data_IF_964090864383
#
_entry.id   IF_964090864383
#
_cell.length_a   1.000
_cell.length_b   1.000
_cell.length_c   1.000
_cell.angle_alpha   90.00
_cell.angle_beta   90.00
_cell.angle_gamma   90.00
#
_symmetry.space_group_name_H-M   'P 1'
#
loop_
_entity.id
_entity.type
_entity.pdbx_description
1 polymer ?
#
# COMPACT_ATOMS: atom_id res chain seq x y z
N UNK A 1 41.04 -1.43 -35.86
CA UNK A 1 40.56 -0.27 -34.40
C UNK A 1 38.96 -0.75 -33.86
N UNK A 2 39.37 -1.56 -33.21
CA UNK A 2 38.07 -2.07 -32.66
C UNK A 2 37.31 -0.82 -31.26
N UNK A 3 36.08 -0.44 -31.71
CA UNK A 3 35.48 0.49 -30.80
C UNK A 3 34.83 -0.22 -29.69
N UNK A 4 36.01 -0.44 -28.98
CA UNK A 4 34.53 -0.61 -27.54
C UNK A 4 33.86 0.03 -27.04
N UNK A 5 32.33 -0.07 -27.41
CA UNK A 5 31.66 0.04 -26.91
C UNK A 5 31.15 0.05 -24.92
N UNK A 6 31.39 1.53 -24.67
CA UNK A 6 31.25 1.74 -23.58
C UNK A 6 30.01 1.19 -23.06
N UNK A 7 29.74 0.48 -22.15
CA UNK A 7 28.12 0.31 -21.33
C UNK A 7 27.57 1.36 -21.11
N UNK A 8 26.57 2.05 -21.97
CA UNK A 8 26.08 3.24 -21.79
C UNK A 8 25.61 3.07 -19.95
N UNK A 9 25.65 4.39 -19.35
CA UNK A 9 25.34 4.29 -18.32
C UNK A 9 23.56 4.26 -18.00
N UNK A 10 23.07 3.84 -17.25
CA UNK A 10 22.01 3.61 -17.21
C UNK A 10 20.79 5.51 -17.38
N UNK A 11 20.13 5.28 -18.00
CA UNK A 11 19.36 6.61 -18.34
C UNK A 11 18.70 6.50 -16.78
N UNK A 12 19.18 7.83 -16.12
CA UNK A 12 18.84 8.42 -14.49
C UNK A 12 17.63 8.75 -15.55
N UNK A 13 15.96 8.25 -15.63
CA UNK A 13 14.23 8.73 -15.29
C UNK A 13 14.55 10.23 -15.34
N UNK A 14 13.78 11.30 -16.11
CA UNK A 14 13.63 12.36 -15.75
C UNK A 14 13.36 12.83 -14.53
N UNK A 15 13.16 12.26 -13.60
CA UNK A 15 12.59 12.24 -11.99
C UNK A 15 13.94 11.81 -10.85
N UNK A 16 14.66 10.96 -11.38
CA UNK A 16 16.02 10.72 -10.62
C UNK A 16 16.03 9.82 -10.18
N UNK A 17 15.11 9.26 -10.97
CA UNK A 17 14.90 7.45 -10.58
C UNK A 17 16.55 6.68 -10.97
N UNK A 18 16.37 5.72 -9.96
CA UNK A 18 17.74 4.64 -10.11
C UNK A 18 17.20 3.34 -10.64
N UNK A 19 17.60 3.10 -11.98
CA UNK A 19 17.25 1.45 -12.26
C UNK A 19 18.07 0.46 -11.71
N UNK A 20 17.32 -0.37 -11.13
CA UNK A 20 17.82 -1.79 -10.54
C UNK A 20 18.09 -1.56 -9.08
N UNK A 21 17.62 -0.42 -8.35
CA UNK A 21 18.00 0.13 -6.93
C UNK A 21 17.55 -1.16 -6.52
N UNK A 22 16.27 -1.66 -6.30
CA UNK A 22 15.92 -2.85 -5.73
C UNK A 22 15.74 -3.95 -6.40
N UNK A 23 16.02 -5.27 -5.69
CA UNK A 23 16.10 -6.55 -5.99
C UNK A 23 14.92 -7.40 -6.41
N UNK A 24 14.60 -8.20 -6.58
CA UNK A 24 13.83 -9.16 -6.96
C UNK A 24 13.16 -9.51 -5.13
N UNK A 25 14.00 -9.44 -4.41
CA UNK A 25 13.67 -9.71 -2.81
C UNK A 25 12.68 -8.24 -2.06
N UNK A 26 13.67 -7.42 -2.35
CA UNK A 26 13.46 -5.89 -1.88
C UNK A 26 11.72 -5.72 -2.27
N UNK A 27 11.92 -5.58 -3.59
CA UNK A 27 10.19 -5.31 -4.20
C UNK A 27 8.98 -6.33 -3.78
N UNK A 28 9.37 -7.43 -3.71
CA UNK A 28 8.43 -8.63 -3.10
C UNK A 28 8.38 -8.30 -1.55
N UNK A 29 9.09 -7.83 -0.84
CA UNK A 29 8.97 -7.30 0.53
C UNK A 29 8.31 -6.31 0.84
N UNK A 30 8.51 -4.73 -0.06
CA UNK A 30 7.97 -3.68 0.17
C UNK A 30 6.39 -3.83 -0.57
N UNK A 31 6.09 -4.71 -1.50
CA UNK A 31 5.00 -5.21 -1.87
C UNK A 31 4.09 -5.82 -0.51
N UNK A 32 4.60 -6.95 0.20
CA UNK A 32 3.71 -7.16 1.15
C UNK A 32 3.87 -6.02 2.04
N UNK A 33 4.71 -5.98 2.73
CA UNK A 33 4.66 -4.58 3.65
C UNK A 33 3.24 -3.73 2.87
N UNK A 34 3.46 -3.21 1.92
CA UNK A 34 1.95 -2.50 1.64
C UNK A 34 1.07 -2.62 1.47
N UNK A 35 0.69 -3.89 1.48
CA UNK A 35 -0.77 -5.05 1.18
C UNK A 35 -0.88 -5.48 2.90
N UNK A 36 -0.44 -5.30 3.75
CA UNK A 36 -0.17 -5.41 5.28
C UNK A 36 -1.08 -6.35 5.01
N UNK A 37 -1.10 -7.73 4.51
CA UNK A 37 -1.95 -9.24 4.94
C UNK A 37 -2.40 -9.89 6.34
N UNK A 38 -1.77 -9.22 7.36
CA UNK A 38 -2.24 -9.74 8.55
C UNK A 38 -3.25 -9.06 9.26
N UNK A 39 -3.16 -7.24 8.63
CA UNK A 39 -3.94 -5.73 9.04
C UNK A 39 -4.76 -6.48 8.58
N UNK A 40 -5.19 -6.80 7.02
CA UNK A 40 -6.14 -6.76 6.05
C UNK A 40 -7.43 -8.05 6.57
N UNK A 41 -6.88 -8.95 7.02
CA UNK A 41 -7.41 -10.18 7.61
C UNK A 41 -7.92 -9.80 9.08
N UNK A 42 -6.91 -8.98 9.55
CA UNK A 42 -7.79 -8.61 11.17
C UNK A 42 -8.53 -7.65 10.95
N UNK A 43 -9.02 -6.93 9.80
CA UNK A 43 -9.77 -6.05 9.53
C UNK A 43 -10.96 -6.08 8.88
N UNK A 44 -10.61 -7.26 8.29
CA UNK A 44 -12.15 -7.70 6.94
C UNK A 44 -12.66 -8.86 7.48
N UNK A 45 -12.08 -10.13 8.07
CA UNK A 45 -12.55 -11.13 8.31
C UNK A 45 -13.79 -11.39 8.74
N UNK A 46 -14.06 -10.31 10.48
CA UNK A 46 -15.17 -10.65 10.76
C UNK A 46 -16.12 -10.74 10.25
N UNK A 47 -16.34 -8.74 9.45
CA UNK A 47 -17.31 -8.69 8.78
C UNK A 47 -17.83 -9.85 6.96
N UNK A 48 -16.89 -10.21 6.86
CA UNK A 48 -17.03 -11.40 6.26
C UNK A 48 -17.90 -12.82 6.55
N UNK A 49 -17.41 -13.25 7.67
CA UNK A 49 -17.93 -14.20 8.24
C UNK A 49 -19.10 -14.01 8.84
N UNK A 50 -19.62 -12.65 9.62
CA UNK A 50 -21.23 -12.05 9.93
C UNK A 50 -21.74 -11.88 8.45
N UNK A 51 -21.40 -11.43 7.18
CA UNK A 51 -22.57 -11.14 6.36
C UNK A 51 -22.77 -12.96 5.33
N UNK A 52 -21.41 -13.47 5.47
CA UNK A 52 -21.75 -14.93 4.66
C UNK A 52 -21.77 -16.13 5.36
N UNK A 53 -20.71 -16.24 6.93
CA UNK A 53 -20.91 -17.45 7.49
C UNK A 53 -19.98 -18.10 6.98
N UNK A 54 -20.02 -19.80 6.71
CA UNK A 54 -19.24 -20.63 6.48
C UNK A 54 -18.43 -20.52 5.24
N UNK A 55 -19.12 -19.53 4.04
CA UNK A 55 -19.00 -19.33 2.91
C UNK A 55 -17.94 -18.19 2.65
N UNK A 56 -17.23 -17.85 3.61
CA UNK A 56 -16.03 -17.00 3.97
C UNK A 56 -14.73 -16.95 2.94
N UNK A 57 -14.29 -18.18 3.21
CA UNK A 57 -13.46 -18.86 2.30
C UNK A 57 -13.61 -18.74 0.93
N UNK A 58 -14.66 -19.55 0.76
CA UNK A 58 -15.15 -18.99 -1.01
C UNK A 58 -15.15 -17.91 -1.70
N UNK A 59 -15.49 -16.98 -0.95
CA UNK A 59 -15.95 -15.02 -1.47
C UNK A 59 -14.25 -14.83 -1.27
N UNK A 60 -13.16 -15.33 -0.46
CA UNK A 60 -12.22 -14.27 -1.07
C UNK A 60 -11.40 -15.06 -1.87
N UNK A 61 -11.90 -16.18 -2.23
CA UNK A 61 -11.02 -16.86 -3.19
C UNK A 61 -11.52 -16.04 -4.53
N UNK A 62 -12.90 -15.81 -4.63
CA UNK A 62 -13.96 -15.42 -5.67
C UNK A 62 -13.53 -13.81 -5.73
N UNK A 63 -12.93 -12.88 -4.64
CA UNK A 63 -12.62 -11.57 -4.71
C UNK A 63 -11.27 -11.39 -5.46
N UNK A 64 -10.58 -12.51 -5.16
CA UNK A 64 -9.31 -12.79 -5.78
C UNK A 64 -8.90 -12.72 -7.01
N UNK A 65 -10.00 -12.93 -7.70
CA UNK A 65 -9.93 -13.35 -9.35
C UNK A 65 -9.46 -11.95 -9.44
N UNK A 66 -10.87 -10.58 -9.59
CA UNK A 66 -10.65 -9.67 -10.01
C UNK A 66 -9.47 -8.68 -9.66
N UNK A 67 -9.10 -8.41 -8.54
CA UNK A 67 -7.72 -8.29 -7.70
C UNK A 67 -6.63 -8.80 -8.88
N UNK A 68 -6.38 -10.22 -8.91
CA UNK A 68 -5.48 -10.68 -9.88
C UNK A 68 -5.22 -10.06 -11.73
N UNK A 69 -6.76 -9.43 -12.07
CA UNK A 69 -6.51 -9.25 -13.18
C UNK A 69 -5.87 -7.80 -12.88
N UNK A 70 -6.60 -7.03 -12.08
CA UNK A 70 -5.87 -5.35 -11.76
C UNK A 70 -4.31 -5.86 -11.43
N UNK A 71 -3.92 -6.71 -10.69
CA UNK A 71 -2.18 -7.15 -10.88
C UNK A 71 -1.80 -7.00 -12.29
N UNK A 72 -2.32 -7.92 -13.14
CA UNK A 72 -1.97 -8.18 -14.89
C UNK A 72 -1.98 -6.79 -15.63
N UNK A 73 -2.80 -6.31 -15.23
CA UNK A 73 -2.61 -4.35 -15.60
C UNK A 73 -2.19 -3.24 -15.45
N UNK A 74 -1.72 -3.49 -13.84
CA UNK A 74 -0.43 -2.97 -12.91
C UNK A 74 0.68 -3.44 -13.93
N UNK A 75 0.92 -4.53 -14.17
CA UNK A 75 2.08 -5.13 -14.71
C UNK A 75 2.07 -4.63 -16.20
N UNK A 76 1.50 -4.51 -16.94
CA UNK A 76 1.79 -4.54 -18.20
C UNK A 76 1.77 -2.41 -18.46
N UNK A 77 0.83 -1.65 -17.72
CA UNK A 77 1.17 -0.12 -17.65
C UNK A 77 2.59 -0.19 -17.03
N UNK A 78 3.08 -0.60 -15.86
CA UNK A 78 4.39 0.04 -15.30
C UNK A 78 5.64 -0.43 -16.37
N UNK A 79 5.52 -1.89 -17.01
CA UNK A 79 6.15 -1.89 -18.20
C UNK A 79 6.26 -0.88 -19.47
N UNK A 80 5.16 -0.38 -20.19
CA UNK A 80 4.72 0.16 -21.08
C UNK A 80 5.38 2.16 -20.61
N UNK A 81 4.88 2.08 -19.22
CA UNK A 81 5.50 3.26 -18.91
C UNK A 81 5.94 3.18 -17.32
N UNK A 82 7.18 3.46 -17.72
CA UNK A 82 7.70 2.70 -15.75
C UNK A 82 7.62 4.10 -15.09
N UNK A 83 6.95 4.87 -14.58
CA UNK A 83 6.69 5.90 -13.67
C UNK A 83 6.50 6.12 -12.21
N UNK A 84 6.82 6.59 -11.52
CA UNK A 84 6.35 6.79 -9.24
C UNK A 84 5.11 7.35 -9.69
N UNK A 85 4.94 8.22 -10.53
CA UNK A 85 3.43 8.87 -10.56
C UNK A 85 2.05 7.83 -10.93
N UNK A 86 2.30 6.04 -10.95
CA UNK A 86 1.63 5.00 -11.51
C UNK A 86 0.30 5.47 -12.07
N UNK A 87 -1.03 5.67 -10.97
CA UNK A 87 -2.36 5.92 -11.69
C UNK A 87 -2.61 7.41 -11.98
N UNK A 88 -1.96 8.13 -11.66
CA UNK A 88 -1.82 9.89 -11.88
C UNK A 88 -1.17 9.82 -13.08
N UNK A 89 -0.22 8.92 -13.62
CA UNK A 89 0.56 9.52 -14.87
C UNK A 89 -0.50 8.73 -15.75
N UNK A 90 -0.36 7.19 -15.73
CA UNK A 90 -1.41 6.61 -16.48
C UNK A 90 -2.82 7.29 -16.83
N UNK A 91 -3.19 7.79 -15.83
CA UNK A 91 -4.65 8.10 -15.83
C UNK A 91 -4.55 9.57 -16.99
N UNK A 92 -3.33 10.69 -16.60
CA UNK A 92 -3.39 11.64 -17.54
C UNK A 92 -2.59 10.98 -19.00
N UNK A 93 -1.99 9.69 -19.20
CA UNK A 93 -1.53 9.61 -20.80
C UNK A 93 -2.85 8.82 -20.98
N UNK A 94 -3.72 8.39 -20.76
CA UNK A 94 -4.78 7.79 -21.35
C UNK A 94 -5.91 8.34 -21.27
N UNK A 95 -6.61 9.27 -19.71
CA UNK A 95 -7.69 10.23 -20.28
C UNK A 95 -7.04 11.61 -20.08
N UNK A 96 -6.61 12.16 -19.92
CA UNK A 96 -6.29 13.47 -19.59
C UNK A 96 -5.64 14.27 -18.22
N UNK A 97 -5.40 14.88 -18.00
CA UNK A 97 -4.62 15.82 -17.29
C UNK A 97 -5.74 15.55 -15.76
N UNK A 98 -6.95 15.85 -15.60
CA UNK A 98 -8.30 15.81 -14.83
C UNK A 98 -8.68 14.59 -14.39
N UNK A 99 -8.52 13.60 -15.20
CA UNK A 99 -8.45 11.80 -14.74
C UNK A 99 -7.50 11.64 -13.91
N UNK A 100 -6.33 12.17 -14.54
CA UNK A 100 -4.98 11.63 -13.43
C UNK A 100 -4.95 12.42 -12.41
N UNK A 101 -5.11 13.75 -12.19
CA UNK A 101 -5.40 14.33 -11.01
C UNK A 101 -6.88 14.01 -9.96
N UNK A 102 -7.25 13.52 -10.49
CA UNK A 102 -8.37 12.80 -9.66
C UNK A 102 -8.26 11.48 -8.77
N UNK A 103 -7.50 10.52 -9.79
CA UNK A 103 -6.88 9.26 -9.63
C UNK A 103 -5.83 9.20 -8.10
N UNK A 104 -4.74 10.60 -8.59
CA UNK A 104 -3.45 10.66 -7.63
C UNK A 104 -3.99 11.33 -6.83
N UNK A 105 -4.87 12.01 -6.53
CA UNK A 105 -5.91 12.69 -5.06
C UNK A 105 -6.49 11.30 -4.85
N UNK A 106 -6.99 10.59 -5.35
CA UNK A 106 -8.00 9.83 -4.52
C UNK A 106 -7.03 8.27 -3.87
N UNK A 107 -5.92 8.58 -4.53
CA UNK A 107 -5.22 7.46 -3.98
C UNK A 107 -3.97 7.74 -2.80
N UNK A 108 -3.88 9.26 -2.49
CA UNK A 108 -3.18 10.20 -1.60
C UNK A 108 -4.51 9.65 -0.09
N UNK A 109 -6.00 10.03 -0.87
CA UNK A 109 -6.69 10.55 0.16
C UNK A 109 -6.53 8.72 0.95
N UNK A 110 -7.16 7.61 0.09
CA UNK A 110 -6.99 6.50 0.41
C UNK A 110 -6.20 6.00 1.57
N UNK A 111 -4.69 6.69 1.36
CA UNK A 111 -3.46 6.32 2.29
C UNK A 111 -3.55 7.23 3.08
N UNK A 112 -4.01 8.35 3.28
CA UNK A 112 -4.20 8.83 4.69
C UNK A 112 -5.65 8.01 5.65
N UNK A 113 -6.61 7.53 5.21
CA UNK A 113 -7.80 7.16 5.83
C UNK A 113 -7.22 5.35 6.59
N UNK A 114 -6.45 4.70 5.21
CA UNK A 114 -5.77 3.68 5.60
C UNK A 114 -4.64 3.67 6.61
N UNK A 115 -4.31 4.27 6.96
CA UNK A 115 -3.01 4.98 7.95
C UNK A 115 -3.34 5.37 9.10
N UNK A 116 -5.11 6.10 9.11
CA UNK A 116 -5.29 6.23 10.63
C UNK A 116 -6.30 5.11 11.19
N UNK A 117 -6.66 4.24 9.91
CA UNK A 117 -7.54 2.96 10.09
C UNK A 117 -6.15 1.70 11.14
N UNK A 118 -5.31 1.50 10.52
CA UNK A 118 -4.37 1.09 10.77
C UNK A 118 -3.92 0.72 12.38
N UNK A 119 -3.35 2.55 12.54
CA UNK A 119 -3.40 3.12 13.74
C UNK A 119 -4.27 2.87 14.50
N UNK A 120 -5.02 2.68 14.53
CA UNK A 120 -6.29 2.85 15.28
C UNK A 120 -6.50 1.39 16.03
N UNK A 121 -6.57 0.71 14.99
CA UNK A 121 -6.39 -1.51 15.10
C UNK A 121 -5.08 -1.88 15.70
N UNK A 122 -4.24 -1.14 15.65
CA UNK A 122 -2.74 -1.49 16.20
C UNK A 122 -2.96 -1.11 17.93
N UNK A 123 -3.80 -0.03 18.58
CA UNK A 123 -4.09 0.32 19.43
C UNK A 123 -4.81 -0.04 20.43
N UNK A 124 -6.07 -0.50 19.55
CA UNK A 124 -7.15 -1.53 20.30
C UNK A 124 -6.34 -3.09 20.37
N UNK A 125 -5.54 -3.31 19.30
CA UNK A 125 -5.14 -4.66 19.81
C UNK A 125 -4.02 -4.92 20.70
N UNK A 126 -3.45 -3.73 21.06
CA UNK A 126 -2.17 -3.21 22.11
C UNK A 126 -2.58 -3.48 23.24
N UNK A 127 -4.02 -2.83 23.47
CA UNK A 127 -5.05 -2.57 24.82
C UNK A 127 -5.75 -4.15 25.48
N UNK A 128 -6.22 -5.12 24.42
CA UNK A 128 -6.78 -6.05 24.40
C UNK A 128 -5.56 -7.09 25.11
N UNK A 129 -4.15 -6.84 23.94
CA UNK A 129 -3.32 -7.79 24.79
C UNK A 129 -2.81 -7.49 26.04
N UNK A 130 -2.94 -6.13 26.62
CA UNK A 130 -2.37 -5.61 27.93
C UNK A 130 -3.56 -6.06 29.13
N UNK A 131 -4.61 -6.60 28.52
CA UNK A 131 -5.88 -6.91 29.09
C UNK A 131 -6.42 -5.54 29.75
N UNK A 132 -6.37 -4.54 29.20
CA UNK A 132 -6.82 -3.57 29.33
C UNK A 132 -8.49 -2.78 28.72
N UNK A 133 -9.15 -3.67 28.43
CA UNK A 133 -10.81 -3.75 27.51
C UNK A 133 -11.52 -2.41 27.89
N UNK A 134 -11.10 -1.33 28.97
CA UNK A 134 -12.02 -0.40 29.26
C UNK A 134 -11.52 0.70 28.08
N UNK A 135 -9.71 0.45 28.42
CA UNK A 135 -9.06 1.61 27.21
C UNK A 135 -9.42 0.94 26.11
N UNK A 136 -9.28 0.07 25.60
CA UNK A 136 -9.83 -0.85 24.16
C UNK A 136 -10.81 -0.05 23.48
N UNK A 137 -12.30 0.26 24.42
CA UNK A 137 -13.46 0.74 23.95
C UNK A 137 -13.39 2.32 24.10
N UNK A 138 -12.60 2.94 24.95
CA UNK A 138 -11.93 4.25 24.86
C UNK A 138 -11.73 5.26 23.81
N UNK A 139 -12.81 5.97 23.29
CA UNK A 139 -12.16 6.98 21.66
C UNK A 139 -11.02 7.20 21.80
N UNK A 140 -10.49 8.26 23.03
CA UNK A 140 -9.62 9.15 22.92
C UNK A 140 -8.37 8.08 23.39
N UNK A 141 -8.16 7.27 24.27
CA UNK A 141 -7.24 6.27 24.27
C UNK A 141 -6.66 5.83 23.30
N UNK A 142 -7.53 5.04 22.26
CA UNK A 142 -7.21 4.84 20.87
C UNK A 142 -6.56 5.96 20.34
N UNK A 143 -7.10 7.04 20.06
CA UNK A 143 -6.73 8.07 19.24
C UNK A 143 -5.60 8.55 19.86
N UNK A 144 -5.42 8.86 21.10
CA UNK A 144 -3.68 8.92 21.89
C UNK A 144 -2.86 7.85 21.49
N UNK A 145 -2.90 6.67 21.63
CA UNK A 145 -2.35 5.67 21.25
C UNK A 145 -1.91 5.70 19.58
N UNK A 146 -2.86 5.88 18.42
CA UNK A 146 -2.51 6.04 17.69
C UNK A 146 -2.27 7.05 16.81
N UNK A 147 -2.15 7.81 17.49
CA UNK A 147 -1.60 9.39 16.61
C UNK A 147 0.16 9.07 17.43
N UNK A 148 0.48 8.30 18.61
CA UNK A 148 1.19 7.98 18.86
C UNK A 148 2.06 7.60 18.07
N UNK A 149 1.64 6.36 17.91
CA UNK A 149 2.21 5.30 16.96
C UNK A 149 2.27 5.86 15.33
N UNK A 150 1.26 6.97 14.78
CA UNK A 150 2.02 7.31 13.41
C UNK A 150 3.35 8.46 13.25
N UNK A 151 3.33 9.19 14.86
CA UNK A 151 4.19 9.90 15.12
C UNK A 151 5.90 9.24 15.12
N UNK A 152 5.82 8.20 15.97
CA UNK A 152 6.92 7.01 16.30
C UNK A 152 7.46 6.97 14.86
N UNK A 153 6.69 6.04 13.88
CA UNK A 153 6.81 5.17 12.68
C UNK A 153 7.06 6.56 11.71
N UNK A 154 6.51 8.16 11.83
CA UNK A 154 6.75 9.04 11.12
C UNK A 154 8.71 9.28 11.08
N UNK A 155 8.66 9.54 12.48
CA UNK A 155 10.24 10.01 12.76
C UNK A 155 10.86 9.00 12.76
N UNK A 156 10.82 7.77 12.53
CA UNK A 156 11.73 6.27 12.20
C UNK A 156 12.27 6.68 10.98
N UNK A 157 11.09 7.04 9.89
CA UNK A 157 10.77 6.67 8.78
C UNK A 157 11.62 7.81 7.97
N UNK A 158 11.66 9.23 8.45
CA UNK A 158 12.44 10.26 8.24
C UNK A 158 13.59 9.92 8.58
N UNK A 159 13.99 9.24 9.18
CA UNK A 159 15.75 9.44 9.81
C UNK A 159 16.48 7.83 8.97
N UNK A 160 15.66 7.44 8.53
CA UNK A 160 16.32 6.47 7.69
C UNK A 160 16.17 6.41 6.02
#
# INVERSE_FOLDING_TARGET
MAITEEPAAPAVGEKGLQAGALGLVGNVVIGLAAVAPAYSLAATLGYVVLAVGEKAPSMFVLAFIPMLLVAFAYKELSQDTPDCGTTFTWGTKAFGPWIGWIGGWGLAVSGIIVLANVAEIAAVYLFKFLGLDDLADNIFAKVALGSFFIIAMTLLSARG
#
